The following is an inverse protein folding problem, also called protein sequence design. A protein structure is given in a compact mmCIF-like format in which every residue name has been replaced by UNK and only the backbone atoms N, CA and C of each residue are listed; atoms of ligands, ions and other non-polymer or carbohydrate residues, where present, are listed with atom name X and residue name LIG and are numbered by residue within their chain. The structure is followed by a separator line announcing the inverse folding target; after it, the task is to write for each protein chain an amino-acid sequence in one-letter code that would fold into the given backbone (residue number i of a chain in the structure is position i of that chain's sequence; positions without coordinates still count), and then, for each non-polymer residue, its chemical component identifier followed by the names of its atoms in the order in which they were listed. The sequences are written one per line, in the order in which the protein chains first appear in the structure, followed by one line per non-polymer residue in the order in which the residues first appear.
data_IF_491177944576
#
_entry.id   IF_491177944576
#
_cell.length_a   1.000
_cell.length_b   1.000
_cell.length_c   1.000
_cell.angle_alpha   90.00
_cell.angle_beta   90.00
_cell.angle_gamma   90.00
#
_symmetry.space_group_name_H-M   'P 1'
#
loop_
_entity.id
_entity.type
_entity.pdbx_description
1 polymer ?
#
# COMPACT_ATOMS: atom_id res chain seq x y z
N UNK A 1 -9.14 25.00 -6.24
CA UNK A 1 -8.89 23.90 -7.07
C UNK A 1 -9.88 22.69 -6.32
N UNK A 2 -10.88 22.65 -7.05
CA UNK A 2 -12.03 21.17 -6.96
C UNK A 2 -11.42 19.98 -7.23
N UNK A 3 -10.86 19.78 -6.69
CA UNK A 3 -10.22 18.21 -6.93
C UNK A 3 -11.59 17.48 -6.67
N UNK A 4 -11.76 16.48 -7.83
CA UNK A 4 -13.16 15.88 -7.95
C UNK A 4 -12.82 14.57 -6.94
N UNK A 5 -14.11 14.38 -6.32
CA UNK A 5 -14.22 13.87 -4.78
C UNK A 5 -13.77 12.41 -5.10
N UNK A 6 -14.09 11.66 -6.30
CA UNK A 6 -13.16 10.65 -6.68
C UNK A 6 -11.70 10.38 -6.66
N UNK A 7 -11.05 11.16 -7.30
CA UNK A 7 -10.04 11.40 -7.66
C UNK A 7 -8.98 11.80 -5.47
N UNK A 8 -9.84 12.32 -4.98
CA UNK A 8 -9.70 12.66 -3.48
C UNK A 8 -9.44 11.03 -3.09
N UNK A 9 -10.88 10.38 -2.88
CA UNK A 9 -10.99 9.35 -2.48
C UNK A 9 -9.74 8.03 -2.87
N UNK A 10 -9.08 7.46 -4.38
CA UNK A 10 -8.24 7.04 -4.47
C UNK A 10 -6.42 7.80 -3.90
N UNK A 11 -6.48 9.01 -3.96
CA UNK A 11 -5.41 9.25 -3.24
C UNK A 11 -5.40 8.94 -1.61
N UNK A 12 -6.23 9.25 -1.17
CA UNK A 12 -6.54 8.60 0.39
C UNK A 12 -6.59 6.89 0.46
N UNK A 13 -7.03 6.50 -0.32
CA UNK A 13 -7.30 4.94 -0.11
C UNK A 13 -5.20 4.24 -0.63
N UNK A 14 -4.67 4.92 -1.21
CA UNK A 14 -3.21 4.30 -1.45
C UNK A 14 -2.87 5.07 -0.48
N UNK A 15 -3.01 6.34 0.21
CA UNK A 15 -1.85 6.94 1.07
C UNK A 15 -2.28 6.40 2.70
N UNK A 16 -3.65 5.50 2.73
CA UNK A 16 -4.04 4.78 3.95
C UNK A 16 -3.00 3.51 3.59
N UNK A 17 -3.12 2.88 2.49
CA UNK A 17 -2.36 1.90 2.28
C UNK A 17 -1.04 1.57 2.17
N UNK A 18 -0.19 3.12 2.20
CA UNK A 18 0.93 2.63 2.58
C UNK A 18 1.26 3.54 3.79
N UNK A 19 0.70 4.24 4.30
CA UNK A 19 1.16 4.95 5.57
C UNK A 19 0.67 4.45 6.83
N UNK A 20 -0.48 3.64 6.63
CA UNK A 20 -0.94 2.84 8.00
C UNK A 20 0.16 1.86 8.08
N UNK A 21 0.78 0.34 7.65
CA UNK A 21 1.77 -0.24 7.91
C UNK A 21 3.15 0.02 7.88
N UNK A 22 3.65 1.46 7.48
CA UNK A 22 4.53 2.25 7.57
C UNK A 22 4.34 2.75 9.30
N UNK A 23 3.44 3.56 9.50
CA UNK A 23 3.30 4.01 10.84
C UNK A 23 2.98 2.92 11.60
N UNK A 24 2.76 1.71 11.84
CA UNK A 24 2.31 0.68 12.10
C UNK A 24 3.67 0.19 12.84
N UNK A 25 4.98 -0.19 11.90
CA UNK A 25 5.80 -1.05 11.95
C UNK A 25 6.31 0.68 12.79
N UNK A 26 6.96 1.42 12.66
CA UNK A 26 7.11 2.47 13.26
C UNK A 26 7.00 2.96 14.50
N UNK A 27 5.78 2.29 14.57
CA UNK A 27 5.14 2.87 16.50
C UNK A 27 5.85 1.11 17.35
N UNK A 28 5.36 0.30 16.30
CA UNK A 28 6.20 -1.43 16.69
C UNK A 28 7.82 -0.98 17.13
N UNK A 29 8.61 -0.60 16.14
CA UNK A 29 10.00 -0.67 16.47
C UNK A 29 10.06 0.04 17.52
N UNK A 30 9.59 1.42 17.31
CA UNK A 30 10.21 2.45 18.41
C UNK A 30 9.44 2.02 19.69
N UNK A 31 8.59 1.33 19.92
CA UNK A 31 8.19 0.99 21.51
C UNK A 31 8.55 -1.10 21.86
N UNK A 32 9.47 -1.32 21.16
CA UNK A 32 9.54 -3.18 21.14
C UNK A 32 10.80 -3.22 21.92
N UNK A 33 10.39 -3.75 23.33
CA UNK A 33 11.84 -4.10 24.24
C UNK A 33 12.86 -5.10 23.22
N UNK A 34 14.31 -4.66 23.37
CA UNK A 34 15.21 -5.38 22.66
C UNK A 34 15.54 -6.48 23.27
N UNK A 35 15.10 -7.29 24.82
CA UNK A 35 15.13 -8.27 25.38
C UNK A 35 14.07 -9.09 25.40
N UNK A 36 14.14 -10.33 25.41
CA UNK A 36 13.00 -11.21 26.35
C UNK A 36 12.66 -10.98 27.35
N UNK A 37 11.60 -10.70 28.27
CA UNK A 37 11.24 -11.21 29.55
C UNK A 37 11.85 -12.50 29.74
N UNK A 38 12.00 -12.63 31.38
CA UNK A 38 12.48 -13.72 32.36
C UNK A 38 13.71 -14.18 31.52
N UNK A 39 14.85 -13.58 31.07
CA UNK A 39 15.99 -14.24 30.67
C UNK A 39 16.19 -15.35 29.92
N UNK A 40 14.85 -15.30 29.08
CA UNK A 40 15.03 -16.15 28.26
C UNK A 40 16.11 -16.08 26.86
N UNK A 41 16.67 -17.38 26.30
CA UNK A 41 17.98 -16.96 25.51
C UNK A 41 17.37 -16.73 24.49
N UNK A 42 18.23 -15.85 23.15
CA UNK A 42 18.10 -14.21 22.49
C UNK A 42 18.48 -14.51 20.97
N UNK A 43 17.45 -14.87 19.73
CA UNK A 43 17.79 -15.54 18.64
C UNK A 43 17.03 -16.06 17.66
N UNK A 44 17.15 -15.86 16.54
CA UNK A 44 16.80 -16.89 15.48
C UNK A 44 17.07 -18.68 15.31
N UNK A 45 16.20 -19.30 16.06
CA UNK A 45 16.88 -20.97 15.90
C UNK A 45 17.47 -21.05 17.23
N UNK A 46 17.47 -22.74 17.12
CA UNK A 46 18.19 -23.69 18.39
C UNK A 46 17.39 -23.17 19.87
N UNK A 47 16.16 -22.91 20.08
CA UNK A 47 15.91 -23.00 21.48
C UNK A 47 15.39 -21.88 21.68
N UNK A 48 16.39 -20.88 21.30
CA UNK A 48 15.79 -19.43 21.33
C UNK A 48 14.46 -18.77 20.73
N UNK A 49 14.38 -17.74 21.62
CA UNK A 49 12.85 -16.81 20.92
C UNK A 49 13.47 -15.54 20.48
N UNK A 50 12.83 -14.86 19.11
CA UNK A 50 13.23 -14.20 18.97
C UNK A 50 13.07 -12.41 20.11
N UNK A 51 13.70 -11.72 20.19
CA UNK A 51 13.28 -10.15 20.90
C UNK A 51 12.14 -9.75 20.09
N UNK A 52 10.95 -9.15 20.92
CA UNK A 52 9.73 -8.26 20.25
C UNK A 52 10.41 -7.18 19.06
N UNK A 53 11.44 -7.03 19.61
CA UNK A 53 12.65 -6.14 18.47
C UNK A 53 12.29 -7.13 16.85
N UNK A 54 13.23 -7.65 17.06
CA UNK A 54 13.37 -8.60 16.20
C UNK A 54 12.66 -9.42 15.04
N UNK A 55 11.42 -9.71 15.85
CA UNK A 55 9.95 -10.22 15.95
C UNK A 55 9.03 -9.11 14.60
N UNK A 56 9.29 -7.77 15.24
CA UNK A 56 9.14 -7.09 14.40
C UNK A 56 9.48 -6.79 12.88
N UNK A 57 10.62 -6.51 12.93
CA UNK A 57 11.90 -6.70 11.51
C UNK A 57 11.88 -7.91 11.36
N UNK A 58 11.70 -9.03 11.69
CA UNK A 58 11.34 -10.29 10.43
C UNK A 58 9.60 -10.48 10.15
N UNK A 59 8.84 -9.92 11.15
CA UNK A 59 7.42 -9.00 10.04
C UNK A 59 8.00 -8.49 8.76
N UNK A 60 8.45 -7.74 9.13
CA UNK A 60 8.55 -6.46 8.29
C UNK A 60 9.44 -7.17 6.80
N UNK A 61 10.40 -7.93 6.82
CA UNK A 61 11.06 -8.64 5.99
C UNK A 61 10.23 -9.47 5.27
N UNK A 62 8.75 -9.92 5.69
CA UNK A 62 8.57 -11.57 5.02
C UNK A 62 6.86 -10.32 4.37
N UNK A 63 6.34 -9.12 5.08
CA UNK A 63 5.61 -8.70 4.65
C UNK A 63 5.36 -7.41 3.68
N UNK A 64 6.98 -7.15 3.40
CA UNK A 64 6.85 -5.84 3.13
C UNK A 64 6.92 -6.33 1.18
N UNK A 65 7.85 -7.44 0.69
CA UNK A 65 7.63 -8.28 -0.78
C UNK A 65 5.89 -8.21 -1.12
N UNK A 66 4.82 -8.84 0.21
CA UNK A 66 3.32 -8.87 -0.08
C UNK A 66 2.79 -7.56 -0.59
N UNK A 67 3.62 -6.38 0.73
CA UNK A 67 2.73 -5.25 0.38
C UNK A 67 3.13 -4.42 -0.89
N UNK A 68 4.59 -4.52 -1.70
CA UNK A 68 5.21 -4.12 -2.74
C UNK A 68 4.35 -5.04 -3.85
N UNK A 69 4.06 -6.08 -3.61
CA UNK A 69 3.52 -6.30 -5.06
C UNK A 69 1.79 -6.43 -4.99
N UNK A 70 1.13 -6.65 -3.93
CA UNK A 70 -0.05 -5.87 -3.32
C UNK A 70 -0.48 -4.71 -4.05
N UNK A 71 0.29 -3.53 -3.30
CA UNK A 71 0.34 -2.45 -3.44
C UNK A 71 0.90 -1.66 -4.88
N UNK A 72 1.50 -2.35 -5.38
CA UNK A 72 2.18 -2.19 -6.96
C UNK A 72 1.26 -2.64 -8.01
N UNK A 73 0.15 -3.37 -7.73
CA UNK A 73 -0.64 -4.17 -8.31
C UNK A 73 -1.98 -3.21 -8.41
N UNK A 74 -2.11 -2.79 -7.00
CA UNK A 74 -3.53 -1.90 -6.84
C UNK A 74 -3.39 -0.77 -7.72
N UNK A 75 -1.70 0.23 -7.96
CA UNK A 75 -1.55 1.36 -8.25
C UNK A 75 -1.45 0.75 -10.38
N UNK A 76 -1.05 -0.44 -10.42
CA UNK A 76 -1.31 -0.57 -11.86
C UNK A 76 -2.71 -0.61 -12.17
N UNK A 77 -3.78 -1.52 -11.70
CA UNK A 77 -5.02 -1.44 -11.56
C UNK A 77 -5.95 -0.30 -12.11
N UNK A 78 -5.46 0.62 -10.95
CA UNK A 78 -5.61 1.83 -11.30
C UNK A 78 -5.45 2.59 -12.11
N UNK A 79 -4.21 2.85 -12.98
CA UNK A 79 -3.65 3.44 -14.17
C UNK A 79 -4.33 3.20 -15.12
N UNK A 80 -4.30 1.51 -15.43
CA UNK A 80 -5.03 0.97 -16.51
C UNK A 80 -6.09 1.00 -16.43
N UNK A 81 -7.39 1.19 -15.38
CA UNK A 81 -8.40 1.25 -15.23
C UNK A 81 -8.72 2.99 -15.89
N UNK A 82 -8.14 4.04 -15.26
CA UNK A 82 -7.88 5.48 -15.51
C UNK A 82 -8.01 5.94 -17.30
N UNK A 83 -6.43 5.16 -17.94
CA UNK A 83 -6.41 5.21 -19.17
C UNK A 83 -7.49 4.36 -19.98
N UNK A 84 -7.83 3.82 -20.13
CA UNK A 84 -9.08 3.06 -20.14
C UNK A 84 -10.27 4.15 -20.13
N UNK A 85 -10.42 4.51 -19.35
CA UNK A 85 -11.68 5.58 -18.80
C UNK A 85 -11.28 7.01 -20.07
N UNK A 86 -10.15 7.53 -19.67
CA UNK A 86 -9.78 8.47 -20.80
C UNK A 86 -10.14 8.64 -22.21
N UNK A 87 -9.68 6.62 -23.00
CA UNK A 87 -10.24 6.67 -24.44
C UNK A 87 -11.45 6.45 -24.30
N UNK A 88 -11.90 5.87 -23.41
CA UNK A 88 -13.72 5.73 -23.45
C UNK A 88 -14.19 7.61 -23.59
N UNK A 89 -13.95 8.42 -22.91
CA UNK A 89 -14.38 9.61 -22.68
C UNK A 89 -14.34 10.04 -24.25
N UNK A 90 -12.75 9.99 -25.28
CA UNK A 90 -12.61 10.98 -26.05
C UNK A 90 -13.22 10.10 -27.40
N UNK A 91 -13.74 8.74 -27.05
CA UNK A 91 -14.79 8.52 -28.28
C UNK A 91 -15.89 8.89 -28.09
N UNK A 92 -16.11 8.99 -27.50
CA UNK A 92 -17.92 9.18 -26.60
C UNK A 92 -17.72 10.76 -27.65
N UNK A 93 -17.16 11.62 -27.26
CA UNK A 93 -16.74 13.28 -27.65
C UNK A 93 -17.19 13.00 -29.61
N UNK A 94 -16.07 12.33 -29.95
CA UNK A 94 -15.72 12.37 -31.04
C UNK A 94 -16.79 11.93 -31.89
N UNK A 95 -17.99 10.78 -31.74
CA UNK A 95 -19.15 10.09 -32.26
C UNK A 95 -20.07 11.35 -32.07
N UNK A 96 -20.62 12.18 -31.13
CA UNK A 96 -21.08 13.29 -30.88
C UNK A 96 -20.62 14.35 -31.91
N UNK A 97 -19.63 14.87 -32.17
CA UNK A 97 -19.22 15.27 -32.98
C UNK A 97 -19.83 15.09 -34.47
N UNK A 98 -19.77 13.79 -34.79
CA UNK A 98 -20.21 13.41 -36.13
C UNK A 98 -21.62 13.75 -36.35
N UNK A 99 -22.36 13.48 -35.55
CA UNK A 99 -23.85 13.50 -35.48
C UNK A 99 -24.33 14.85 -35.76
N UNK A 100 -23.62 16.19 -34.48
CA UNK A 100 -23.93 17.10 -35.13
C UNK A 100 -23.41 17.51 -36.86
N UNK A 101 -22.89 16.90 -37.42
CA UNK A 101 -22.57 17.64 -38.67
C UNK A 101 -23.38 17.22 -39.85
N UNK A 102 -24.82 18.49 -39.79
CA UNK A 102 -25.83 17.83 -40.99
C UNK A 102 -25.40 17.97 -42.47
#
# INVERSE_FOLDING_TARGET
MTMNRSRLSYVWALALLWALPAVAFSAWILTAPEHNPDGQCEGIGFGCTLTPHDGAVFMAMISTPVLLLAGGLACLTIWVLRRRGERRSHRATAVSSVELRP
#
